data_IF_647658707742
#
_entry.id   IF_647658707742
#
_cell.length_a   1.000
_cell.length_b   1.000
_cell.length_c   1.000
_cell.angle_alpha   90.00
_cell.angle_beta   90.00
_cell.angle_gamma   90.00
#
_symmetry.space_group_name_H-M   'P 1'
#
loop_
_entity.id
_entity.type
_entity.pdbx_description
1 polymer ?
#
# COMPACT_ATOMS: atom_id res chain seq x y z
N UNK A 1 9.27 12.97 25.42
CA UNK A 1 10.27 11.92 25.20
C UNK A 1 9.82 11.44 24.46
N UNK A 2 10.36 12.01 22.72
CA UNK A 2 9.68 11.38 21.56
C UNK A 2 10.79 9.85 21.06
N UNK A 3 9.86 9.06 20.21
CA UNK A 3 10.23 8.30 20.12
C UNK A 3 10.99 7.95 18.79
N UNK A 4 11.44 9.25 18.71
CA UNK A 4 12.61 9.78 17.65
C UNK A 4 14.23 9.59 18.15
N UNK A 5 14.18 9.68 19.81
CA UNK A 5 15.50 9.13 19.95
C UNK A 5 15.99 7.67 19.92
N UNK A 6 14.64 7.03 19.89
CA UNK A 6 15.84 5.26 20.19
C UNK A 6 15.56 4.90 18.80
N UNK A 7 16.28 5.30 18.03
CA UNK A 7 15.97 5.02 16.51
C UNK A 7 17.36 5.53 15.85
N UNK A 8 18.22 5.95 16.28
CA UNK A 8 20.05 6.73 15.60
C UNK A 8 20.42 5.36 14.70
N UNK A 9 19.14 5.18 13.54
CA UNK A 9 19.70 4.73 12.45
C UNK A 9 19.46 5.63 11.46
N UNK A 10 20.53 5.69 10.37
CA UNK A 10 20.31 6.86 9.47
C UNK A 10 19.74 6.24 8.41
N UNK A 11 18.69 7.23 7.57
CA UNK A 11 17.37 6.52 6.69
C UNK A 11 18.35 5.84 5.79
N UNK A 12 19.56 5.72 5.40
CA UNK A 12 20.52 5.06 4.73
C UNK A 12 20.89 3.83 5.16
N UNK A 13 21.11 3.45 6.41
CA UNK A 13 21.44 2.64 6.86
C UNK A 13 20.28 1.44 7.23
N UNK A 14 18.53 2.68 7.31
CA UNK A 14 17.83 1.62 7.00
C UNK A 14 17.50 0.89 5.99
N UNK A 15 17.53 1.63 4.62
CA UNK A 15 17.27 1.48 3.18
C UNK A 15 18.12 0.44 2.79
N UNK A 16 19.38 0.18 3.65
CA UNK A 16 20.19 -0.60 3.08
C UNK A 16 19.97 -1.55 3.66
N UNK A 17 19.68 -1.76 4.88
CA UNK A 17 19.33 -3.47 5.81
C UNK A 17 17.91 -3.65 5.27
N UNK A 18 16.97 -2.48 4.88
CA UNK A 18 15.36 -3.41 4.35
C UNK A 18 15.88 -3.90 2.91
N UNK A 19 16.68 -3.60 2.16
CA UNK A 19 16.96 -4.50 0.87
C UNK A 19 17.68 -5.49 1.17
N UNK A 20 18.56 -5.69 1.89
CA UNK A 20 19.25 -7.05 2.10
C UNK A 20 18.42 -7.90 2.61
N UNK A 21 17.58 -8.00 3.58
CA UNK A 21 16.86 -8.50 4.10
C UNK A 21 15.58 -9.02 3.52
N UNK A 22 14.87 -8.00 2.76
CA UNK A 22 13.48 -8.69 1.94
C UNK A 22 13.19 -8.31 0.58
N UNK A 23 14.73 -8.25 -0.42
CA UNK A 23 15.33 -7.68 -1.56
C UNK A 23 14.47 -6.83 -2.80
N UNK A 24 13.87 -5.62 -1.44
CA UNK A 24 13.32 -4.92 -2.15
C UNK A 24 13.25 -3.47 -1.67
N UNK A 25 12.65 -2.68 -2.03
CA UNK A 25 12.95 -0.92 -1.35
C UNK A 25 12.70 -0.85 -0.38
N UNK A 26 12.64 -0.26 0.81
CA UNK A 26 11.39 0.27 2.14
C UNK A 26 10.48 0.85 1.70
N UNK A 27 10.90 2.29 0.13
CA UNK A 27 9.79 2.60 -0.24
C UNK A 27 8.50 1.61 -1.02
N UNK A 28 9.13 0.36 -1.86
CA UNK A 28 8.22 -0.39 -2.33
C UNK A 28 7.41 -1.57 -1.23
N UNK A 29 8.05 -1.59 -0.33
CA UNK A 29 7.34 -2.38 0.86
C UNK A 29 6.08 -1.23 1.54
N UNK A 30 6.46 -0.05 2.25
CA UNK A 30 5.55 0.76 2.13
C UNK A 30 4.34 0.91 1.10
N UNK A 31 4.74 1.11 -0.01
CA UNK A 31 3.84 1.15 -1.08
C UNK A 31 2.44 -0.31 -1.01
N UNK A 32 3.42 -1.35 -0.89
CA UNK A 32 2.34 -2.51 -1.12
C UNK A 32 1.89 -2.86 0.63
N UNK A 33 2.27 -2.20 1.48
CA UNK A 33 0.94 -2.19 2.54
C UNK A 33 0.58 -0.84 2.53
N UNK A 34 0.66 0.01 2.01
CA UNK A 34 -0.36 1.11 1.46
C UNK A 34 -1.72 0.38 0.63
N UNK A 35 -1.26 -0.28 -0.23
CA UNK A 35 -2.16 -0.36 -1.38
C UNK A 35 -2.77 -1.97 -0.97
N UNK A 36 -2.66 -2.72 0.24
CA UNK A 36 -3.15 -3.80 0.99
C UNK A 36 -4.22 -3.74 2.07
N UNK A 37 -4.02 -2.11 2.53
CA UNK A 37 -4.73 -1.66 3.44
C UNK A 37 -5.89 -0.94 2.17
N UNK A 38 -5.32 0.28 0.78
CA UNK A 38 -6.68 0.26 0.22
C UNK A 38 -7.66 -0.48 -0.29
N UNK A 39 -6.86 -1.91 -0.57
CA UNK A 39 -7.78 -2.83 -0.84
C UNK A 39 -8.92 -3.69 0.06
N UNK A 40 -8.22 -3.75 1.43
CA UNK A 40 -9.10 -4.00 2.54
C UNK A 40 -10.28 -2.81 2.85
N UNK A 41 -10.05 -1.92 2.30
CA UNK A 41 -10.60 -0.38 2.73
C UNK A 41 -11.91 -0.46 1.61
N UNK A 42 -11.97 -0.65 0.19
CA UNK A 42 -12.52 -1.15 -0.98
C UNK A 42 -13.34 -1.83 -1.00
N UNK A 43 -13.36 -3.04 -0.35
CA UNK A 43 -13.82 -4.32 0.22
C UNK A 43 -14.42 -4.11 0.99
N UNK A 44 -14.32 -3.33 2.01
CA UNK A 44 -15.46 -3.11 3.12
C UNK A 44 -16.51 -1.59 2.98
N UNK A 45 -16.54 -1.29 1.48
CA UNK A 45 -17.23 -0.51 0.84
C UNK A 45 -16.85 0.70 0.84
N UNK A 46 -15.76 1.26 1.40
CA UNK A 46 -15.78 2.62 1.71
C UNK A 46 -15.22 3.50 0.07
N UNK A 47 -15.50 4.24 0.22
CA UNK A 47 -15.37 5.18 -1.22
C UNK A 47 -13.58 5.05 -1.82
N UNK A 48 -13.34 5.27 -3.01
CA UNK A 48 -12.21 5.68 -3.63
C UNK A 48 -11.01 6.47 -3.04
N UNK A 49 -11.73 7.50 -3.14
CA UNK A 49 -11.50 8.83 -1.99
C UNK A 49 -10.83 8.36 -0.02
N UNK A 50 -11.81 7.88 0.25
CA UNK A 50 -11.15 7.44 1.50
C UNK A 50 -10.30 6.31 1.65
N UNK A 51 -10.39 5.44 0.66
CA UNK A 51 -9.32 3.87 0.36
C UNK A 51 -7.84 5.27 -0.14
N UNK A 52 -7.96 6.08 -0.37
CA UNK A 52 -6.77 6.57 -0.76
C UNK A 52 -6.01 7.19 0.21
N UNK A 53 -6.67 8.25 1.36
CA UNK A 53 -6.30 8.97 2.07
C UNK A 53 -5.81 8.24 3.48
N UNK A 54 -6.92 7.21 3.40
CA UNK A 54 -6.74 6.37 4.95
C UNK A 54 -5.42 5.59 4.81
N UNK A 55 -5.40 4.84 3.55
CA UNK A 55 -4.09 4.14 3.12
C UNK A 55 -3.10 4.66 2.72
N UNK A 56 -2.87 6.21 3.33
CA UNK A 56 -1.57 7.26 3.28
C UNK A 56 -1.09 7.42 1.95
N UNK A 57 -1.69 7.35 1.22
CA UNK A 57 -1.37 8.12 -0.22
C UNK A 57 -1.75 9.54 -0.16
N UNK A 58 -1.03 10.22 -0.07
CA UNK A 58 -0.91 11.80 0.17
C UNK A 58 -1.62 12.31 -1.96
N UNK A 59 -1.43 12.05 -3.00
CA UNK A 59 -1.80 12.23 -4.17
C UNK A 59 -2.42 11.24 -4.62
N UNK A 60 -3.70 11.52 -5.01
CA UNK A 60 -5.42 10.95 -5.72
C UNK A 60 -4.77 10.09 -7.27
N UNK A 61 -3.76 10.81 -7.84
CA UNK A 61 -3.85 10.61 -9.43
C UNK A 61 -2.21 9.32 -8.80
N UNK A 62 -1.73 9.58 -8.21
CA UNK A 62 -0.57 8.56 -8.03
C UNK A 62 -1.21 6.78 -7.59
N UNK A 63 -2.02 7.19 -6.55
CA UNK A 63 -2.86 6.17 -5.95
C UNK A 63 -3.98 5.57 -7.03
N UNK A 64 -4.38 5.70 -7.77
CA UNK A 64 -5.00 5.57 -8.26
C UNK A 64 -4.08 4.54 -10.16
N UNK A 65 -3.10 5.22 -10.49
CA UNK A 65 -2.15 4.63 -11.52
C UNK A 65 -1.24 3.21 -10.66
N UNK A 66 -0.66 3.91 -9.41
CA UNK A 66 -0.03 2.71 -8.99
C UNK A 66 -0.90 1.39 -8.30
N UNK A 67 -2.10 1.58 -7.65
CA UNK A 67 -3.39 0.36 -7.19
C UNK A 67 -4.31 -0.16 -8.85
N UNK A 68 -3.87 0.55 -9.81
CA UNK A 68 -4.24 0.10 -10.93
C UNK A 68 -2.91 -0.66 -11.70
N UNK A 69 -1.62 -0.27 -11.47
CA UNK A 69 -1.31 -1.27 -12.04
C UNK A 69 -0.40 -2.56 -11.28
N UNK A 70 -0.55 -2.44 -9.86
CA UNK A 70 -0.61 -3.39 -8.76
C UNK A 70 -1.32 -4.62 -9.13
N UNK A 71 -3.17 -4.01 -8.78
CA UNK A 71 -4.19 -4.84 -8.78
C UNK A 71 -4.87 -5.38 -10.14
N UNK A 72 -3.89 -4.65 -11.53
CA UNK A 72 -4.34 -5.26 -13.09
C UNK A 72 -6.01 -4.26 -13.24
N UNK A 73 -6.55 -3.56 -12.26
CA UNK A 73 -7.73 -2.81 -12.53
C UNK A 73 -8.13 -1.52 -11.71
N UNK A 74 -8.55 -0.65 -11.97
CA UNK A 74 -9.52 0.50 -11.08
C UNK A 74 -9.60 0.53 -10.01
N UNK A 75 -9.54 1.05 -8.71
CA UNK A 75 -10.06 1.04 -7.54
C UNK A 75 -11.52 1.33 -7.85
N UNK A 76 -12.22 2.21 -8.67
CA UNK A 76 -13.64 2.11 -8.75
C UNK A 76 -13.86 0.92 -9.62
N UNK A 77 -13.64 0.63 -10.57
CA UNK A 77 -14.21 -0.86 -10.84
C UNK A 77 -13.90 -2.12 -9.38
N UNK A 78 -12.82 -1.94 -8.78
CA UNK A 78 -12.49 -3.09 -7.59
C UNK A 78 -13.52 -2.64 -6.69
N UNK A 79 -14.22 -1.40 -6.30
CA UNK A 79 -15.35 -1.42 -5.14
C UNK A 79 -16.65 -1.95 -5.90
N UNK A 80 -16.89 -1.65 -7.16
CA UNK A 80 -18.20 -1.90 -7.74
C UNK A 80 -18.37 -3.82 -8.04
N UNK A 81 -17.29 -4.62 -8.01
CA UNK A 81 -17.52 -6.09 -7.90
C UNK A 81 -16.66 -6.67 -6.80
N UNK A 82 -16.59 -6.53 -5.73
CA UNK A 82 -16.11 -7.11 -4.41
C UNK A 82 -16.31 -8.72 -4.50
N UNK A 83 -17.30 -9.23 -5.05
CA UNK A 83 -17.05 -10.99 -5.07
C UNK A 83 -16.60 -11.52 -6.14
N UNK A 84 -15.83 -10.72 -7.28
CA UNK A 84 -15.06 -11.59 -8.06
C UNK A 84 -13.33 -11.53 -7.55
N UNK A 85 -13.30 -10.32 -6.76
CA UNK A 85 -11.94 -10.00 -6.44
C UNK A 85 -11.21 -10.13 -5.16
N UNK A 86 -12.09 -11.16 -4.45
CA UNK A 86 -11.80 -11.81 -3.45
C UNK A 86 -10.29 -12.85 -3.35
N UNK A 87 -10.06 -13.80 -4.54
CA UNK A 87 -9.73 -14.63 -4.94
C UNK A 87 -8.04 -14.62 -5.13
N UNK A 88 -7.31 -12.93 -5.04
CA UNK A 88 -6.60 -12.52 -5.23
C UNK A 88 -5.62 -12.74 -4.24
N UNK A 89 -6.10 -13.22 -2.85
CA UNK A 89 -5.90 -12.83 -1.58
C UNK A 89 -4.55 -13.97 -1.39
N UNK A 90 -3.51 -13.88 -1.70
CA UNK A 90 -1.98 -14.64 -1.53
C UNK A 90 -1.83 -16.07 -2.28
N UNK A 91 -0.34 -15.65 -3.17
CA UNK A 91 -0.07 -17.35 -3.85
C UNK A 91 0.32 -17.86 -2.54
N UNK A 92 0.07 -18.84 -2.64
CA UNK A 92 0.56 -19.83 -1.95
C UNK A 92 1.88 -20.13 -1.32
#
# INVERSE_FOLDING_TARGET
QSIADALNISRSYLCHQFRDYFNTSLWNYILSKRLVLAQSLLLRGKTVTEACYESGFRDYAHFIKTFSRTFGISPKKYCQNPEKNKTFLLPS
#
